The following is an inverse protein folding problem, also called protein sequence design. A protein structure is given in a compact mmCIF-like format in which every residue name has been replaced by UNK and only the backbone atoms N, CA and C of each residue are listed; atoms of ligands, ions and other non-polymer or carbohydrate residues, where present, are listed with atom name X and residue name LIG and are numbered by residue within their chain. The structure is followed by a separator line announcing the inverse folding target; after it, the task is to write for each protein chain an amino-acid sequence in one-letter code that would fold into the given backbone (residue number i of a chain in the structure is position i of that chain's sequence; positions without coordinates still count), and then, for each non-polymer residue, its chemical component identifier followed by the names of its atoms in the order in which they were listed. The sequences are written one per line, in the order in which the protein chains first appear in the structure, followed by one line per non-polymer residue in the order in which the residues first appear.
data_IF_178542103594
#
_entry.id   IF_178542103594
#
_cell.length_a   1.000
_cell.length_b   1.000
_cell.length_c   1.000
_cell.angle_alpha   90.00
_cell.angle_beta   90.00
_cell.angle_gamma   90.00
#
_symmetry.space_group_name_H-M   'P 1'
#
loop_
_entity.id
_entity.type
_entity.pdbx_description
1 polymer ?
#
# COMPACT_ATOMS: atom_id res chain seq x y z
N UNK A 1 8.12 -16.69 -7.42
CA UNK A 1 7.62 -16.02 -6.37
C UNK A 1 6.28 -15.08 -6.60
N UNK A 2 5.34 -15.20 -7.81
CA UNK A 2 4.14 -15.06 -7.61
C UNK A 2 2.64 -15.95 -6.87
N UNK A 3 2.94 -16.74 -6.69
CA UNK A 3 2.55 -18.06 -6.04
C UNK A 3 2.24 -17.84 -4.50
N UNK A 4 3.11 -17.82 -4.09
CA UNK A 4 2.93 -17.84 -2.75
C UNK A 4 2.49 -16.41 -2.24
N UNK A 5 2.77 -15.29 -2.57
CA UNK A 5 2.07 -13.85 -2.24
C UNK A 5 0.52 -13.56 -2.49
N UNK A 6 0.04 -14.27 -3.48
CA UNK A 6 -1.20 -14.45 -4.24
C UNK A 6 -1.76 -15.53 -2.87
N UNK A 7 -1.20 -16.38 -2.56
CA UNK A 7 -2.21 -17.25 -1.32
C UNK A 7 -2.36 -16.49 -0.37
N UNK A 8 -1.60 -15.42 0.03
CA UNK A 8 -1.29 -14.68 1.54
C UNK A 8 -2.00 -13.46 1.52
N UNK A 9 -2.03 -12.97 0.25
CA UNK A 9 -2.57 -11.26 0.08
C UNK A 9 -3.71 -11.41 -1.08
N UNK A 10 -4.50 -11.98 -0.80
CA UNK A 10 -5.87 -12.41 -1.81
C UNK A 10 -6.80 -11.04 -2.41
N UNK A 11 -5.94 -10.02 -2.57
CA UNK A 11 -6.48 -8.78 -3.09
C UNK A 11 -5.94 -8.47 -4.00
N UNK A 12 -6.56 -7.50 -4.73
CA UNK A 12 -5.59 -6.66 -6.01
C UNK A 12 -4.73 -5.81 -5.86
N UNK A 13 -3.81 -6.16 -6.68
CA UNK A 13 -2.65 -5.13 -6.58
C UNK A 13 -2.80 -4.07 -7.51
N UNK A 14 -2.75 -2.85 -7.35
CA UNK A 14 -2.78 -1.32 -8.15
C UNK A 14 -1.41 -0.88 -8.24
N UNK A 15 -1.46 -0.56 -8.99
CA UNK A 15 -0.30 1.18 -9.01
C UNK A 15 -0.81 2.35 -9.55
N UNK A 16 -0.21 3.48 -8.73
CA UNK A 16 -0.66 4.51 -9.33
C UNK A 16 1.06 5.58 -9.47
N UNK A 17 1.28 6.21 -10.23
CA UNK A 17 2.35 7.53 -10.72
C UNK A 17 2.29 8.49 -9.92
N UNK A 18 3.18 8.35 -8.99
CA UNK A 18 2.71 9.69 -8.15
C UNK A 18 4.69 9.93 -7.82
N UNK A 19 4.40 11.81 -8.63
CA UNK A 19 6.09 12.09 -8.71
C UNK A 19 6.58 11.36 -9.32
N UNK A 20 6.17 10.81 -10.47
CA UNK A 20 6.95 10.07 -11.50
C UNK A 20 7.24 8.27 -11.36
N UNK A 21 6.75 8.08 -10.00
CA UNK A 21 7.16 7.10 -8.67
C UNK A 21 5.88 5.85 -9.03
N UNK A 22 6.23 4.83 -9.37
CA UNK A 22 5.32 4.01 -9.30
C UNK A 22 5.25 3.38 -7.59
N UNK A 23 4.01 3.97 -7.32
CA UNK A 23 3.21 3.48 -5.83
C UNK A 23 2.17 2.35 -5.72
N UNK A 24 2.41 1.27 -5.28
CA UNK A 24 1.40 -0.12 -4.54
C UNK A 24 0.66 0.52 -3.81
N UNK A 25 -0.47 0.29 -4.31
CA UNK A 25 -1.87 0.28 -3.12
C UNK A 25 -2.72 -0.81 -3.26
N UNK A 26 -3.47 -1.65 -2.48
CA UNK A 26 -5.18 -2.47 -2.16
C UNK A 26 -5.83 -1.20 -1.90
N UNK A 27 -7.13 -1.85 -3.03
CA UNK A 27 -8.06 -0.85 -3.15
C UNK A 27 -9.33 -1.99 -2.92
N UNK A 28 -9.82 -2.54 -1.84
CA UNK A 28 -11.04 -3.29 -1.77
C UNK A 28 -11.99 -2.62 -1.01
N UNK A 29 -13.27 -3.28 -1.16
CA UNK A 29 -15.10 -2.79 -0.92
C UNK A 29 -15.36 -1.92 -1.52
N UNK A 30 -16.70 -0.98 -1.02
CA UNK A 30 -16.84 0.21 -1.13
C UNK A 30 -17.81 0.98 0.09
N UNK A 31 -17.70 2.31 -0.40
CA UNK A 31 -18.43 3.13 0.85
C UNK A 31 -17.73 4.01 1.07
N UNK A 32 -17.95 4.71 2.23
CA UNK A 32 -16.80 5.58 3.01
C UNK A 32 -15.42 5.22 3.15
N UNK A 33 -14.81 6.40 2.66
CA UNK A 33 -13.34 5.44 2.61
C UNK A 33 -12.28 5.68 3.85
N UNK A 34 -11.69 4.53 4.35
CA UNK A 34 -10.81 4.35 4.57
C UNK A 34 -8.47 4.31 4.69
N UNK A 35 -8.14 4.92 4.94
CA UNK A 35 -6.68 5.07 3.71
C UNK A 35 -5.83 4.11 5.26
N UNK A 36 -5.64 3.37 4.45
CA UNK A 36 -4.16 2.44 5.69
C UNK A 36 -2.95 2.28 5.37
N UNK A 37 -2.11 3.30 6.53
CA UNK A 37 -0.63 3.85 5.90
C UNK A 37 0.11 3.43 7.27
N UNK A 38 1.35 2.74 6.82
CA UNK A 38 1.79 1.52 7.89
C UNK A 38 2.68 2.17 8.27
N UNK A 39 3.36 1.64 9.00
CA UNK A 39 4.86 2.20 9.78
C UNK A 39 6.17 1.66 9.13
N UNK A 40 7.04 1.86 10.06
CA UNK A 40 8.77 1.01 9.35
C UNK A 40 8.77 -0.33 10.53
N UNK A 41 9.09 -1.08 9.96
CA UNK A 41 9.31 -2.02 8.80
C UNK A 41 8.63 -2.88 7.94
N UNK A 42 7.10 -2.00 8.08
CA UNK A 42 6.04 -3.04 7.33
C UNK A 42 5.44 -2.44 6.36
N UNK A 43 4.45 -3.24 5.42
CA UNK A 43 4.37 -1.99 4.34
C UNK A 43 2.63 -2.93 4.12
N UNK A 44 1.60 -2.87 3.27
CA UNK A 44 0.20 -3.39 3.04
C UNK A 44 -0.02 -4.41 3.60
N UNK A 45 0.67 -5.34 3.27
CA UNK A 45 0.27 -6.91 3.96
C UNK A 45 0.12 -7.03 5.43
N UNK A 46 0.33 -6.23 6.52
CA UNK A 46 0.46 -6.10 7.73
C UNK A 46 -1.26 -5.46 8.23
N UNK A 47 -1.76 -5.33 7.17
CA UNK A 47 -3.19 -4.72 7.09
C UNK A 47 -4.10 -5.94 6.72
N UNK A 48 -4.03 -7.27 6.27
CA UNK A 48 -4.70 -8.14 5.36
C UNK A 48 -6.08 -8.37 6.28
N UNK A 49 -5.77 -8.55 7.37
CA UNK A 49 -7.05 -8.96 7.98
C UNK A 49 -8.25 -7.79 8.60
N UNK A 50 -7.36 -6.73 8.87
CA UNK A 50 -8.07 -5.35 8.81
C UNK A 50 -8.51 -4.68 7.32
N UNK A 51 -8.66 -4.84 6.52
CA UNK A 51 -8.88 -5.03 5.11
C UNK A 51 -10.49 -5.87 5.06
N UNK A 52 -10.29 -7.11 5.26
CA UNK A 52 -11.17 -8.17 5.62
C UNK A 52 -12.17 -8.30 6.74
N UNK A 53 -11.88 -7.26 7.67
CA UNK A 53 -12.95 -6.88 8.25
C UNK A 53 -13.86 -5.61 7.70
N UNK A 54 -12.85 -5.11 6.82
CA UNK A 54 -13.70 -3.64 7.00
C UNK A 54 -14.31 -3.43 5.53
N UNK A 55 -13.84 -4.14 4.53
CA UNK A 55 -14.09 -4.39 3.37
C UNK A 55 -15.72 -4.30 2.72
N UNK A 56 -16.61 -5.01 3.84
CA UNK A 56 -18.02 -4.82 3.68
C UNK A 56 -18.47 -3.97 3.84
N UNK A 57 -18.00 -2.87 4.72
CA UNK A 57 -18.64 -1.30 5.03
C UNK A 57 -18.29 -0.27 4.34
N UNK A 58 -16.86 -0.46 4.08
CA UNK A 58 -15.93 0.86 3.79
C UNK A 58 -15.49 0.47 2.33
N UNK A 59 -14.66 1.22 1.81
CA UNK A 59 -13.58 1.46 0.46
C UNK A 59 -12.43 1.75 1.36
N UNK A 60 -11.48 0.30 1.42
CA UNK A 60 -10.54 -0.05 2.37
C UNK A 60 -8.79 0.38 1.53
N UNK A 61 -8.71 1.66 1.43
CA UNK A 61 -7.18 1.72 0.13
C UNK A 61 -5.96 1.49 1.53
N UNK A 62 -4.93 0.81 1.13
CA UNK A 62 -4.14 0.08 1.57
C UNK A 62 -2.53 0.18 0.99
N UNK A 63 -1.87 1.29 1.67
CA UNK A 63 -0.55 1.96 0.16
C UNK A 63 0.94 1.37 0.92
N UNK A 64 1.12 0.84 0.08
CA UNK A 64 3.45 1.11 0.64
C UNK A 64 3.92 2.54 -0.02
N UNK A 65 4.36 2.68 1.21
CA UNK A 65 5.29 4.12 0.74
C UNK A 65 5.85 3.72 -0.28
N UNK A 66 6.76 4.89 -0.87
CA UNK A 66 7.17 4.60 -1.49
C UNK A 66 9.05 4.30 -1.35
N UNK A 67 9.68 3.22 -1.30
CA UNK A 67 10.58 1.99 -1.28
C UNK A 67 10.29 1.33 0.22
N UNK A 68 8.85 0.80 -0.15
CA UNK A 68 8.55 -0.17 1.08
C UNK A 68 7.57 -1.18 -0.56
N UNK A 69 7.36 -2.29 0.39
CA UNK A 69 6.53 -3.48 -0.50
C UNK A 69 6.54 -3.51 -1.57
N UNK A 70 5.90 -3.56 -2.34
CA UNK A 70 5.78 -3.15 -4.18
C UNK A 70 5.37 -2.02 -4.42
N UNK A 71 5.84 -0.89 -3.50
CA UNK A 71 6.10 0.47 -3.95
C UNK A 71 7.38 0.54 -4.56
N UNK A 72 7.87 1.28 -5.44
CA UNK A 72 9.35 1.59 -6.48
C UNK A 72 10.14 1.88 -5.37
N UNK A 73 11.43 1.21 -5.56
CA UNK A 73 12.56 1.48 -4.63
C UNK A 73 13.76 2.05 -5.80
N UNK A 74 13.76 3.62 -5.52
CA UNK A 74 15.02 4.49 -6.06
C UNK A 74 16.15 4.28 -4.98
N UNK A 75 17.23 3.60 -5.75
CA UNK A 75 18.65 3.56 -5.29
C UNK A 75 19.09 5.44 -5.16
N UNK A 76 19.47 5.19 -3.94
CA UNK A 76 20.74 6.35 -3.40
C UNK A 76 18.98 7.62 -3.09
N UNK A 77 18.31 7.17 -2.79
CA UNK A 77 16.97 7.71 -2.44
C UNK A 77 17.23 7.68 -0.79
N UNK A 78 16.68 8.71 -0.05
CA UNK A 78 16.31 8.74 1.43
C UNK A 78 15.10 9.27 1.30
N UNK A 79 14.52 8.46 2.24
CA UNK A 79 13.45 8.41 2.81
C UNK A 79 12.45 9.03 4.17
N UNK A 80 13.11 10.08 4.35
CA UNK A 80 12.62 11.03 5.60
C UNK A 80 11.07 11.61 5.46
N UNK A 81 10.44 11.59 6.60
CA UNK A 81 9.52 11.95 6.91
C UNK A 81 8.71 13.55 5.86
N UNK A 82 9.99 14.01 5.98
CA UNK A 82 10.17 15.28 5.01
C UNK A 82 9.56 14.95 3.48
N UNK A 83 10.88 14.12 3.13
CA UNK A 83 10.86 14.22 1.62
C UNK A 83 9.63 13.37 1.40
N UNK A 84 8.75 13.13 1.95
CA UNK A 84 7.25 12.01 2.23
C UNK A 84 5.79 13.34 1.05
N UNK A 85 6.18 14.59 1.86
CA UNK A 85 5.32 15.84 1.95
C UNK A 85 6.12 16.35 0.51
N UNK A 86 5.14 16.54 -0.33
CA UNK A 86 5.49 17.50 -1.43
C UNK A 86 5.07 19.01 -1.08
N UNK A 87 6.13 19.75 -1.61
CA UNK A 87 5.94 21.02 -1.48
C UNK A 87 5.27 21.26 -2.87
#
# INVERSE_FOLDING_TARGET
MSGVTESILPFQSHFAEIAGMKMHYLDEGSGPVVILVHGNPTWCFFYRRLIEALKGSFRVIAIDHIGCGLSERVPGRRFRARDRIAH
#
